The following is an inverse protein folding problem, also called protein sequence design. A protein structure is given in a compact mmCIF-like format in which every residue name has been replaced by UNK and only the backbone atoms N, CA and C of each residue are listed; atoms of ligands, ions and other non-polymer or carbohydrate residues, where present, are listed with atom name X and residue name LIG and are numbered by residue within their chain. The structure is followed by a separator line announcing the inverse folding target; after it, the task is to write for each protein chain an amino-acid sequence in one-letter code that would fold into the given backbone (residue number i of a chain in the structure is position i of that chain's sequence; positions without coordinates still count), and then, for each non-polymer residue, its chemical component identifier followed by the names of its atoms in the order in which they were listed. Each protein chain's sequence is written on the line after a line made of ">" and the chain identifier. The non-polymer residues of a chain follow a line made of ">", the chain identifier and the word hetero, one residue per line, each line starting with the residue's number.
data_IF_444129564702
#
_entry.id   IF_444129564702
#
_cell.length_a   1.000
_cell.length_b   1.000
_cell.length_c   1.000
_cell.angle_alpha   90.00
_cell.angle_beta   90.00
_cell.angle_gamma   90.00
#
_symmetry.space_group_name_H-M   'P 1'
#
loop_
_entity.id
_entity.type
_entity.pdbx_description
1 polymer ?
#
# COMPACT_ATOMS: atom_id res chain seq x y z
N UNK A 1 -13.24 -2.91 64.10
CA UNK A 1 -12.30 -2.90 63.62
C UNK A 1 -12.47 -2.83 61.78
N UNK A 2 -12.34 -1.68 61.18
CA UNK A 2 -13.14 -2.10 59.45
C UNK A 2 -12.60 -3.47 59.14
N UNK A 3 -12.95 -4.34 58.14
CA UNK A 3 -12.58 -4.91 57.46
C UNK A 3 -12.24 -4.62 56.07
N UNK A 4 -11.32 -4.86 55.20
CA UNK A 4 -11.21 -4.71 53.68
C UNK A 4 -11.08 -5.80 52.98
N UNK A 5 -11.45 -5.39 51.59
CA UNK A 5 -11.64 -6.36 50.56
C UNK A 5 -9.42 -6.73 50.53
N UNK A 6 -9.24 -7.65 50.04
CA UNK A 6 -7.91 -8.05 49.75
C UNK A 6 -6.95 -7.53 49.10
N UNK A 7 -7.80 -7.15 47.38
CA UNK A 7 -6.78 -6.45 46.51
C UNK A 7 -6.41 -4.83 46.33
N UNK A 8 -8.05 -4.30 46.50
CA UNK A 8 -8.50 -2.59 46.73
C UNK A 8 -8.51 -2.26 47.70
N UNK A 9 -8.36 -2.82 48.90
CA UNK A 9 -8.27 -2.53 50.43
C UNK A 9 -9.64 -1.65 50.05
N UNK A 10 -10.91 -1.53 49.51
CA UNK A 10 -11.80 -0.91 49.86
C UNK A 10 -12.86 -1.95 51.20
N UNK A 11 -13.67 -1.16 51.55
CA UNK A 11 -13.96 -1.27 53.11
C UNK A 11 -15.13 -2.61 52.74
N UNK A 12 -15.48 -3.53 53.55
CA UNK A 12 -16.60 -4.60 53.66
C UNK A 12 -17.51 -4.18 54.87
N UNK A 13 -18.78 -3.36 54.35
CA UNK A 13 -19.70 -2.77 55.14
C UNK A 13 -20.21 -3.74 56.16
N UNK A 14 -20.31 -3.83 57.58
CA UNK A 14 -21.04 -4.67 58.02
C UNK A 14 -22.53 -4.23 58.76
N UNK A 15 -23.49 -4.92 58.75
CA UNK A 15 -24.97 -4.33 59.08
C UNK A 15 -24.75 -3.48 60.24
N UNK A 16 -23.82 -3.26 61.02
CA UNK A 16 -23.65 -2.47 62.54
C UNK A 16 -22.74 -1.17 62.21
N UNK A 17 -22.29 -1.03 60.87
CA UNK A 17 -21.65 0.05 60.39
C UNK A 17 -21.77 0.97 60.02
N UNK A 18 -21.46 1.88 60.70
CA UNK A 18 -22.17 3.88 60.35
C UNK A 18 -21.81 4.12 59.15
N UNK A 19 -22.91 4.61 58.26
CA UNK A 19 -22.30 5.10 57.00
C UNK A 19 -21.42 6.38 56.82
N UNK A 20 -20.46 6.32 56.41
CA UNK A 20 -19.29 7.37 56.89
C UNK A 20 -18.85 7.38 54.91
N UNK A 21 -19.64 9.21 54.44
CA UNK A 21 -19.68 9.07 53.31
C UNK A 21 -17.99 9.46 53.03
N UNK A 22 -17.04 9.66 53.54
CA UNK A 22 -15.91 9.66 53.35
C UNK A 22 -15.28 8.55 53.26
N UNK A 23 -15.76 7.55 53.65
CA UNK A 23 -15.00 6.42 53.64
C UNK A 23 -15.77 5.81 52.17
N UNK A 24 -17.12 5.46 51.63
CA UNK A 24 -17.87 5.45 50.65
C UNK A 24 -16.71 6.34 49.26
N UNK A 25 -16.70 7.62 50.07
CA UNK A 25 -15.67 8.40 48.57
C UNK A 25 -14.62 8.03 48.29
N UNK A 26 -13.66 7.47 48.68
CA UNK A 26 -12.58 7.34 49.07
C UNK A 26 -12.38 5.76 48.54
N UNK A 27 -13.54 4.39 48.80
CA UNK A 27 -13.35 3.49 48.17
C UNK A 27 -13.62 3.86 46.68
N UNK A 28 -15.14 4.70 46.16
CA UNK A 28 -15.58 4.89 44.91
C UNK A 28 -14.71 5.41 44.47
N UNK A 29 -13.34 5.98 44.58
CA UNK A 29 -12.19 7.09 44.31
C UNK A 29 -10.66 5.94 43.60
N UNK A 30 -10.90 4.78 44.76
CA UNK A 30 -10.12 3.51 44.55
C UNK A 30 -10.61 2.51 43.28
N UNK A 31 -11.78 2.14 43.55
CA UNK A 31 -12.25 1.62 42.31
C UNK A 31 -11.64 2.43 40.87
N UNK A 32 -12.76 3.19 40.51
CA UNK A 32 -12.14 4.69 39.78
C UNK A 32 -10.75 4.38 39.00
N UNK A 33 -10.15 4.48 39.95
CA UNK A 33 -8.18 4.37 39.71
C UNK A 33 -7.86 2.95 39.07
N UNK A 34 -8.36 1.96 40.05
CA UNK A 34 -8.27 0.98 39.38
C UNK A 34 -8.82 0.43 37.66
N UNK A 35 -10.01 1.13 37.71
CA UNK A 35 -10.73 0.97 36.72
C UNK A 35 -9.84 1.58 35.19
N UNK A 36 -9.35 2.71 35.42
CA UNK A 36 -8.41 3.53 34.68
C UNK A 36 -6.75 2.78 34.43
N UNK A 37 -7.01 2.14 35.52
CA UNK A 37 -5.52 1.23 35.19
C UNK A 37 -5.55 0.35 34.50
N UNK A 38 -6.47 -0.68 34.54
CA UNK A 38 -7.20 -1.66 33.63
C UNK A 38 -7.06 -1.69 32.52
N UNK A 39 -7.67 -0.21 31.76
CA UNK A 39 -8.09 0.39 30.29
C UNK A 39 -6.93 0.64 30.03
N UNK A 40 -6.00 1.13 30.63
CA UNK A 40 -4.61 1.68 29.92
C UNK A 40 -3.85 0.05 29.54
N UNK A 41 -4.05 -0.95 30.77
CA UNK A 41 -2.95 -2.03 30.48
C UNK A 41 -4.06 -2.98 29.38
N UNK A 42 -4.96 -2.58 29.34
CA UNK A 42 -5.60 -3.21 28.36
C UNK A 42 -5.44 -2.92 26.57
N UNK A 43 -5.10 -1.07 26.93
CA UNK A 43 -4.33 -0.55 25.71
C UNK A 43 -3.09 -0.83 25.40
N UNK A 44 -2.07 -0.84 25.94
CA UNK A 44 -0.83 -1.48 26.01
C UNK A 44 -0.52 -2.67 25.22
N UNK A 45 -1.82 -3.92 26.01
CA UNK A 45 -1.91 -5.10 25.90
C UNK A 45 -2.17 -5.39 23.92
N UNK A 46 -3.23 -4.45 23.78
CA UNK A 46 -3.91 -4.27 22.66
C UNK A 46 -2.79 -4.06 21.41
N UNK A 47 -1.87 -2.72 21.61
CA UNK A 47 -1.22 -2.15 21.24
C UNK A 47 0.36 -2.99 20.61
N UNK A 48 0.77 -3.55 21.50
CA UNK A 48 1.37 -4.87 21.39
C UNK A 48 1.11 -6.07 20.42
N UNK A 49 -0.11 -6.38 20.83
CA UNK A 49 -0.84 -7.30 20.00
C UNK A 49 -0.76 -7.10 18.34
N UNK A 50 -1.45 -5.61 18.12
CA UNK A 50 -1.19 -5.26 17.33
C UNK A 50 -0.12 -5.13 16.20
N UNK A 51 1.18 -4.79 17.13
CA UNK A 51 3.15 -4.86 16.41
C UNK A 51 3.35 -6.57 15.83
N UNK A 52 2.68 -7.39 17.17
CA UNK A 52 2.79 -8.65 16.64
C UNK A 52 2.42 -9.46 15.54
N UNK A 53 0.98 -9.19 15.18
CA UNK A 53 0.13 -9.20 14.27
C UNK A 53 0.42 -8.60 13.25
N UNK A 54 0.83 -7.65 13.09
CA UNK A 54 1.47 -6.59 11.91
C UNK A 54 2.99 -7.46 11.51
N UNK A 55 3.95 -7.79 12.44
CA UNK A 55 4.69 -8.37 11.70
C UNK A 55 4.60 -9.73 11.52
N UNK A 56 3.76 -10.65 11.81
CA UNK A 56 3.71 -11.36 10.95
C UNK A 56 2.83 -11.66 9.81
N UNK A 57 2.02 -10.66 9.82
CA UNK A 57 1.29 -10.20 8.12
C UNK A 57 2.52 -9.93 7.33
N UNK A 58 3.74 -9.31 7.68
CA UNK A 58 5.18 -8.94 6.97
C UNK A 58 5.92 -10.27 6.46
N UNK A 59 5.59 -10.88 7.45
CA UNK A 59 6.56 -12.48 7.50
C UNK A 59 5.57 -13.27 6.49
N UNK A 60 4.28 -12.96 6.20
CA UNK A 60 3.39 -13.95 5.56
C UNK A 60 2.95 -15.21 6.00
N UNK A 61 2.88 -14.84 7.72
CA UNK A 61 2.11 -15.83 8.28
C UNK A 61 0.18 -15.44 8.72
N UNK A 62 -0.23 -16.84 8.36
CA UNK A 62 -2.06 -16.16 9.05
C UNK A 62 -1.65 -15.51 9.91
N UNK A 63 -2.77 -14.66 9.96
CA UNK A 63 -3.12 -13.56 11.51
C UNK A 63 -4.49 -13.88 11.63
N UNK A 64 -4.63 -14.68 11.41
CA UNK A 64 -6.40 -15.31 12.98
C UNK A 64 -7.00 -14.28 12.53
N UNK A 65 -7.74 -15.16 13.86
CA UNK A 65 -9.37 -14.20 13.85
C UNK A 65 -9.09 -12.66 14.89
N UNK A 66 -9.49 -11.60 13.88
CA UNK A 66 -9.16 -10.31 14.38
C UNK A 66 -10.34 -9.96 15.07
N UNK A 67 -10.95 -10.15 16.78
CA UNK A 67 -11.99 -9.64 17.13
C UNK A 67 -11.38 -7.82 17.58
N UNK A 68 -12.15 -7.21 17.40
CA UNK A 68 -11.80 -5.41 17.74
C UNK A 68 -10.41 -5.24 17.13
N UNK A 69 -9.61 -5.75 16.07
CA UNK A 69 -8.55 -4.95 15.96
C UNK A 69 -8.61 -5.03 14.32
N UNK A 70 -8.04 -3.92 13.98
CA UNK A 70 -8.36 -4.01 12.32
C UNK A 70 -6.65 -3.49 12.36
N UNK A 71 -5.82 -3.86 10.87
CA UNK A 71 -4.71 -3.25 10.47
C UNK A 71 -4.57 -4.05 9.42
N UNK A 72 -3.43 -3.19 8.73
CA UNK A 72 -3.10 -3.17 7.42
C UNK A 72 -1.51 -2.58 7.08
N UNK A 73 -0.92 -3.43 6.67
CA UNK A 73 0.51 -3.23 6.24
C UNK A 73 0.81 -3.02 4.57
N UNK A 74 -0.34 -2.82 3.92
CA UNK A 74 0.09 -2.72 2.63
C UNK A 74 0.31 -3.61 2.16
N UNK A 75 0.46 -5.03 2.30
CA UNK A 75 1.57 -6.16 1.36
C UNK A 75 0.59 -6.71 0.72
N UNK A 76 -0.40 -6.03 0.36
CA UNK A 76 -1.48 -6.11 -0.89
C UNK A 76 -2.59 -5.66 -0.93
N UNK A 77 -3.42 -5.23 -1.91
CA UNK A 77 -4.57 -4.42 -1.96
C UNK A 77 -6.01 -5.02 -1.65
N UNK A 78 -5.62 -6.12 -0.82
CA UNK A 78 -7.24 -6.60 0.08
C UNK A 78 -7.52 -6.39 0.98
N UNK A 79 -7.23 -4.98 1.69
CA UNK A 79 -7.76 -4.49 2.80
C UNK A 79 -8.56 -3.00 2.46
N UNK A 80 -8.14 -3.03 1.10
CA UNK A 80 -8.62 -1.54 0.17
C UNK A 80 -9.54 -1.68 0.04
N UNK A 81 -11.04 -1.10 0.07
CA UNK A 81 -12.06 -0.97 -0.92
C UNK A 81 -12.07 -0.07 -2.06
N UNK A 82 -11.81 1.17 -1.99
CA UNK A 82 -11.55 2.46 -3.04
C UNK A 82 -10.31 3.18 -2.75
N UNK A 83 -9.47 3.18 -3.83
CA UNK A 83 -7.76 3.98 -3.78
C UNK A 83 -8.20 4.85 -4.87
N UNK A 84 -6.85 6.27 -4.14
CA UNK A 84 -7.13 7.51 -5.64
C UNK A 84 -5.86 6.48 -6.66
N UNK A 85 -5.92 6.95 -8.23
CA UNK A 85 -5.34 6.38 -8.68
C UNK A 85 -3.77 7.26 -8.20
N UNK A 86 -3.30 8.05 -7.82
CA UNK A 86 -2.38 8.59 -7.09
C UNK A 86 -1.69 8.28 -6.17
N UNK A 87 -2.06 6.85 -5.55
CA UNK A 87 -1.77 6.14 -4.39
C UNK A 87 -1.12 4.94 -5.05
N UNK A 88 0.34 4.66 -5.16
CA UNK A 88 0.68 3.21 -5.56
C UNK A 88 1.15 2.67 -4.64
N UNK A 89 1.20 1.41 -4.65
CA UNK A 89 1.11 0.22 -3.57
C UNK A 89 3.23 -0.15 -4.04
N UNK A 90 3.71 -0.15 -3.13
CA UNK A 90 5.16 -0.71 -3.17
C UNK A 90 5.45 -2.35 -1.98
N UNK A 91 6.60 -2.45 -1.90
CA UNK A 91 7.36 -3.32 -0.91
C UNK A 91 7.27 -2.98 0.55
N UNK A 92 7.27 -1.60 0.96
CA UNK A 92 7.02 -0.39 2.25
C UNK A 92 5.68 0.16 2.33
N UNK A 93 4.73 -0.09 1.87
CA UNK A 93 3.58 0.60 2.00
C UNK A 93 2.96 1.52 0.43
N UNK A 94 1.89 1.87 1.01
CA UNK A 94 1.67 3.46 0.12
C UNK A 94 2.33 4.69 -0.49
N UNK A 95 2.85 4.58 -1.81
CA UNK A 95 3.41 5.95 -1.83
C UNK A 95 2.56 7.19 -2.25
N UNK A 96 2.57 8.55 -2.06
CA UNK A 96 2.44 9.36 -2.62
C UNK A 96 3.05 10.26 -3.17
N UNK A 97 3.62 10.09 -4.21
CA UNK A 97 4.78 11.29 -5.23
C UNK A 97 3.96 12.36 -5.88
N UNK A 98 4.74 13.48 -5.75
CA UNK A 98 4.74 14.60 -7.15
C UNK A 98 5.55 14.17 -8.22
N UNK A 99 6.53 13.53 -7.80
CA UNK A 99 7.43 13.48 -8.98
C UNK A 99 6.79 11.90 -9.93
N UNK A 100 6.61 12.72 -11.01
CA UNK A 100 5.78 11.75 -11.89
C UNK A 100 7.27 11.22 -13.25
N UNK A 101 6.38 9.83 -13.13
CA UNK A 101 6.55 8.72 -14.52
C UNK A 101 7.25 9.65 -15.34
N UNK A 102 8.27 10.14 -16.32
CA UNK A 102 7.75 10.67 -17.66
C UNK A 102 8.86 9.48 -18.69
N UNK A 103 7.65 9.74 -20.03
CA UNK A 103 8.34 8.46 -21.31
C UNK A 103 9.81 8.38 -21.27
N UNK A 104 10.35 7.08 -21.57
CA UNK A 104 11.51 6.81 -21.68
C UNK A 104 11.47 5.83 -22.58
N UNK A 105 12.76 5.77 -23.68
CA UNK A 105 13.61 5.66 -24.56
C UNK A 105 14.32 5.11 -24.79
N UNK A 106 14.91 4.48 -25.81
CA UNK A 106 16.29 3.80 -26.24
C UNK A 106 16.99 4.97 -26.39
N UNK A 107 18.19 5.30 -26.18
CA UNK A 107 18.44 7.04 -26.04
C UNK A 107 19.67 6.66 -27.60
N UNK A 108 19.70 5.20 -28.34
CA UNK A 108 20.05 5.84 -29.63
C UNK A 108 19.89 4.33 -30.89
N UNK A 109 19.43 4.37 -31.58
CA UNK A 109 18.99 3.37 -32.46
C UNK A 109 20.05 2.79 -33.83
N UNK A 110 20.64 2.18 -33.84
CA UNK A 110 21.74 1.66 -34.67
C UNK A 110 21.12 0.60 -35.41
N UNK A 111 20.83 0.19 -36.86
CA UNK A 111 20.92 -0.92 -37.69
C UNK A 111 19.44 -1.64 -37.17
N UNK A 112 19.49 -3.22 -37.54
CA UNK A 112 18.31 -4.21 -36.93
C UNK A 112 18.58 -5.16 -36.33
N UNK A 113 17.92 -5.38 -35.46
CA UNK A 113 17.61 -6.92 -34.64
C UNK A 113 16.73 -7.68 -34.98
N UNK A 114 17.14 -8.98 -35.94
CA UNK A 114 15.69 -10.08 -35.70
C UNK A 114 15.28 -10.62 -34.78
N UNK A 115 13.95 -10.87 -34.78
CA UNK A 115 13.43 -11.32 -33.87
C UNK A 115 13.47 -12.78 -34.31
N UNK A 116 14.41 -13.58 -33.58
CA UNK A 116 14.21 -15.10 -33.68
C UNK A 116 13.69 -15.61 -32.42
N UNK A 117 12.78 -16.31 -32.02
CA UNK A 117 12.50 -16.67 -30.84
C UNK A 117 12.56 -15.50 -29.86
N UNK A 118 13.22 -14.73 -28.99
CA UNK A 118 13.06 -13.48 -27.96
C UNK A 118 13.73 -12.54 -27.97
N UNK A 119 13.52 -11.27 -28.20
CA UNK A 119 14.59 -10.02 -28.42
C UNK A 119 14.18 -9.34 -27.00
N UNK A 120 14.94 -8.59 -26.25
CA UNK A 120 14.65 -7.85 -25.23
C UNK A 120 14.54 -6.01 -25.64
N UNK A 121 14.21 -5.40 -24.68
CA UNK A 121 14.67 -4.47 -24.78
C UNK A 121 15.92 -3.90 -23.76
N UNK A 122 16.62 -2.75 -23.70
CA UNK A 122 17.45 -2.05 -22.50
C UNK A 122 16.33 -1.83 -21.36
N UNK A 123 17.27 -2.29 -20.14
CA UNK A 123 16.61 -2.30 -18.79
C UNK A 123 16.59 -0.94 -18.37
N UNK A 124 15.65 -0.26 -17.81
CA UNK A 124 15.04 0.96 -17.45
C UNK A 124 15.24 1.27 -16.15
N UNK A 125 15.00 2.41 -15.36
CA UNK A 125 14.83 2.27 -13.95
C UNK A 125 13.95 3.39 -13.75
N UNK A 126 12.93 3.28 -13.19
CA UNK A 126 11.70 4.34 -13.00
C UNK A 126 12.66 5.88 -11.62
N UNK A 127 12.09 6.49 -12.25
CA UNK A 127 12.78 8.19 -11.62
C UNK A 127 11.44 8.38 -10.68
N UNK A 128 10.07 7.81 -11.13
CA UNK A 128 8.93 8.89 -10.90
C UNK A 128 7.66 7.74 -10.71
N UNK A 129 6.51 7.79 -9.68
CA UNK A 129 5.10 7.42 -9.86
C UNK A 129 4.41 7.41 -10.96
N UNK A 130 3.76 6.21 -12.24
CA UNK A 130 3.28 6.52 -13.43
C UNK A 130 2.52 4.88 -13.69
N UNK A 131 1.60 5.21 -14.51
CA UNK A 131 1.28 3.81 -15.00
C UNK A 131 1.55 3.77 -16.62
N UNK A 132 2.75 2.92 -16.24
CA UNK A 132 2.81 2.43 -18.20
C UNK A 132 1.06 2.05 -19.01
N UNK A 133 1.20 2.36 -19.84
CA UNK A 133 -0.06 2.11 -20.61
C UNK A 133 0.18 1.64 -21.85
N UNK A 134 1.29 2.37 -22.92
CA UNK A 134 1.46 1.86 -24.36
C UNK A 134 2.97 1.71 -24.62
N UNK A 135 3.48 0.89 -25.53
CA UNK A 135 5.39 0.59 -25.83
C UNK A 135 4.98 0.42 -27.44
N UNK A 136 5.53 1.71 -27.66
CA UNK A 136 6.06 2.18 -28.74
C UNK A 136 7.03 1.77 -29.41
N UNK A 137 7.55 1.00 -30.86
CA UNK A 137 8.92 0.44 -31.00
C UNK A 137 8.36 0.48 -33.02
N UNK A 138 9.75 0.68 -33.37
CA UNK A 138 9.58 0.40 -35.03
C UNK A 138 10.42 -0.97 -35.68
N UNK A 139 10.00 -1.40 -36.44
CA UNK A 139 10.31 -2.61 -37.06
C UNK A 139 9.27 -2.98 -38.32
N UNK A 140 10.07 -4.04 -39.33
CA UNK A 140 9.36 -4.41 -40.12
C UNK A 140 9.51 -5.81 -40.20
N UNK A 141 8.47 -6.68 -41.20
CA UNK A 141 8.12 -7.75 -41.24
C UNK A 141 8.89 -7.96 -42.97
N UNK A 142 9.37 -8.87 -42.97
CA UNK A 142 9.88 -9.41 -44.98
C UNK A 142 9.53 -10.31 -44.89
N UNK A 143 7.89 -10.56 -45.13
CA UNK A 143 7.98 -11.78 -45.77
C UNK A 143 7.38 -11.73 -47.06
N UNK A 144 8.02 -13.08 -47.97
CA UNK A 144 7.24 -13.58 -49.51
C UNK A 144 5.52 -13.32 -48.98
N UNK A 145 4.78 -12.95 -50.35
CA UNK A 145 4.12 -12.25 -51.34
C UNK A 145 2.74 -13.87 -50.59
N UNK A 146 2.13 -13.66 -49.33
CA UNK A 146 1.09 -14.24 -49.33
C UNK A 146 0.59 -14.36 -47.58
N UNK A 147 1.36 -13.85 -46.58
CA UNK A 147 0.79 -13.53 -44.83
C UNK A 147 1.03 -11.92 -44.99
N UNK A 148 0.13 -12.07 -44.36
CA UNK A 148 0.41 -10.34 -44.48
C UNK A 148 0.08 -9.78 -42.91
N UNK A 149 0.42 -10.80 -41.72
CA UNK A 149 0.44 -10.97 -40.58
C UNK A 149 1.59 -12.08 -39.50
N UNK A 150 1.99 -11.77 -38.85
CA UNK A 150 2.94 -12.45 -37.93
C UNK A 150 2.07 -12.13 -36.52
N UNK A 151 1.61 -13.78 -35.82
CA UNK A 151 1.65 -13.95 -34.43
C UNK A 151 2.93 -13.51 -33.60
N UNK A 152 2.61 -12.11 -32.99
CA UNK A 152 4.18 -11.99 -31.74
C UNK A 152 3.11 -11.50 -30.53
N UNK A 153 4.21 -11.46 -29.57
CA UNK A 153 3.97 -11.46 -27.86
C UNK A 153 4.79 -10.27 -27.22
N UNK A 154 4.21 -9.54 -26.22
CA UNK A 154 5.01 -8.98 -25.48
C UNK A 154 5.11 -9.12 -24.12
N UNK A 155 6.09 -9.14 -23.42
CA UNK A 155 6.01 -9.64 -21.84
C UNK A 155 7.24 -8.54 -21.53
N UNK A 156 6.12 -7.70 -20.35
CA UNK A 156 6.99 -6.58 -19.82
C UNK A 156 7.22 -7.13 -18.44
N UNK A 157 8.41 -7.12 -18.02
CA UNK A 157 8.97 -7.13 -16.67
C UNK A 157 8.96 -6.30 -15.71
N UNK A 158 8.72 -6.18 -14.40
CA UNK A 158 8.99 -5.36 -13.52
C UNK A 158 9.68 -5.83 -12.14
N UNK A 159 10.92 -5.34 -11.73
CA UNK A 159 11.75 -6.09 -10.73
C UNK A 159 11.76 -7.82 -11.01
N UNK A 160 12.17 -8.13 -12.38
CA UNK A 160 12.21 -9.44 -12.71
C UNK A 160 10.91 -10.02 -13.11
N UNK A 161 10.00 -9.69 -12.55
CA UNK A 161 8.49 -10.21 -12.43
C UNK A 161 8.01 -9.85 -13.53
N UNK A 162 6.88 -11.05 -13.83
CA UNK A 162 5.95 -10.38 -15.24
C UNK A 162 4.64 -9.74 -14.72
N UNK A 163 5.01 -8.22 -15.46
CA UNK A 163 3.73 -7.24 -15.05
C UNK A 163 2.76 -7.71 -15.81
N UNK A 164 2.65 -7.77 -16.97
CA UNK A 164 1.84 -7.91 -18.14
C UNK A 164 2.42 -9.21 -19.42
N UNK A 165 1.65 -9.16 -20.32
CA UNK A 165 1.46 -9.83 -21.56
C UNK A 165 0.75 -9.33 -22.53
N UNK A 166 1.41 -9.22 -23.71
CA UNK A 166 -0.27 -8.78 -24.59
C UNK A 166 0.21 -9.71 -26.23
N UNK A 167 -0.13 -10.05 -26.71
CA UNK A 167 -0.67 -10.65 -28.10
C UNK A 167 -0.85 -9.89 -29.05
N UNK A 168 -0.27 -9.62 -30.27
CA UNK A 168 -0.71 -9.01 -31.50
C UNK A 168 -0.59 -9.44 -32.60
N UNK A 169 -0.73 -9.05 -33.83
CA UNK A 169 -0.41 -9.00 -34.61
C UNK A 169 0.64 -8.18 -35.34
N UNK A 170 2.14 -8.68 -35.97
CA UNK A 170 2.78 -7.98 -36.94
C UNK A 170 2.41 -7.84 -37.81
N UNK A 171 2.56 -6.76 -38.47
CA UNK A 171 2.32 -6.35 -40.19
C UNK A 171 3.86 -5.84 -40.84
N UNK A 172 3.07 -5.86 -42.15
CA UNK A 172 4.25 -4.81 -42.67
C UNK A 172 3.96 -3.77 -42.10
N UNK A 173 3.84 -3.17 -41.56
CA UNK A 173 4.05 -1.32 -41.09
C UNK A 173 5.49 -1.28 -40.26
N UNK A 174 5.67 -0.80 -40.18
CA UNK A 174 6.73 0.38 -40.08
C UNK A 174 7.01 0.59 -38.62
N UNK A 175 5.92 1.06 -37.88
CA UNK A 175 5.76 1.17 -36.47
C UNK A 175 4.37 0.58 -35.60
N UNK A 176 4.48 0.27 -34.41
CA UNK A 176 3.92 -0.19 -33.65
C UNK A 176 3.29 0.33 -32.56
N UNK A 177 2.23 1.16 -31.89
CA UNK A 177 2.18 0.92 -30.87
C UNK A 177 1.12 0.07 -30.02
N UNK A 178 1.41 -0.76 -28.95
CA UNK A 178 0.62 -1.62 -28.24
C UNK A 178 0.42 -0.65 -26.88
N UNK A 179 -1.14 -0.66 -26.60
CA UNK A 179 -1.63 -0.35 -25.81
C UNK A 179 -1.75 -1.63 -24.50
N UNK A 180 -1.59 -1.34 -23.08
CA UNK A 180 -1.93 -2.59 -22.84
C UNK A 180 -3.19 -2.40 -22.17
N UNK A 181 -3.72 -3.68 -22.01
CA UNK A 181 -5.13 -4.22 -21.45
C UNK A 181 -5.29 -3.84 -19.87
N UNK A 182 -4.53 -3.81 -19.12
CA UNK A 182 -4.56 -3.29 -17.42
C UNK A 182 -3.16 -2.05 -17.59
N UNK A 183 -3.30 -0.88 -17.03
CA UNK A 183 -1.69 -0.07 -16.97
C UNK A 183 -0.79 -1.29 -15.87
N UNK A 184 0.35 -0.80 -16.23
CA UNK A 184 1.01 -1.39 -14.97
C UNK A 184 2.05 -0.41 -14.35
N UNK A 185 1.48 -0.40 -13.20
CA UNK A 185 2.09 0.83 -11.93
C UNK A 185 3.62 0.52 -12.33
N UNK A 186 4.17 1.31 -11.78
CA UNK A 186 6.04 1.97 -11.07
C UNK A 186 5.97 2.81 -10.66
N UNK A 187 6.73 2.21 -9.49
CA UNK A 187 7.13 2.72 -9.02
C UNK A 187 8.97 3.85 -8.48
N UNK A 188 9.28 5.07 -8.26
CA UNK A 188 10.87 4.97 -7.84
C UNK A 188 11.52 4.10 -7.26
N UNK A 189 12.81 3.79 -8.65
CA UNK A 189 13.63 2.42 -8.10
C UNK A 189 13.37 1.22 -8.90
N UNK A 190 11.83 0.96 -9.24
CA UNK A 190 11.61 -0.16 -10.11
C UNK A 190 12.60 0.16 -11.26
N UNK A 191 13.03 -1.55 -11.82
CA UNK A 191 13.46 -1.87 -13.22
C UNK A 191 12.45 -2.33 -13.58
N UNK A 192 12.66 -1.86 -14.91
CA UNK A 192 11.73 -2.50 -15.97
C UNK A 192 12.50 -2.18 -17.21
N UNK A 193 12.04 -3.77 -18.24
CA UNK A 193 12.45 -3.66 -19.42
C UNK A 193 11.09 -4.74 -20.16
N UNK A 194 10.90 -5.06 -21.38
CA UNK A 194 10.34 -5.68 -22.23
C UNK A 194 10.97 -7.28 -23.19
N UNK A 195 10.60 -7.98 -23.43
CA UNK A 195 11.02 -8.97 -24.09
C UNK A 195 9.63 -9.11 -25.52
N UNK A 196 10.11 -9.08 -26.79
CA UNK A 196 9.64 -9.01 -27.98
C UNK A 196 9.46 -10.94 -28.30
N UNK A 197 8.43 -11.26 -28.65
CA UNK A 197 8.84 -12.97 -29.24
C UNK A 197 7.80 -12.87 -30.44
N UNK A 198 8.76 -14.04 -31.46
CA UNK A 198 7.75 -13.97 -32.57
C UNK A 198 8.08 -15.32 -32.91
N UNK A 199 7.76 -16.67 -33.48
CA UNK A 199 7.85 -17.45 -33.96
C UNK A 199 8.88 -17.87 -34.35
N UNK A 200 9.55 -18.57 -34.73
CA UNK A 200 11.00 -19.60 -35.44
C UNK A 200 11.12 -19.43 -36.48
N UNK A 201 12.18 -18.77 -37.47
CA UNK A 201 12.04 -18.62 -38.59
C UNK A 201 11.42 -17.35 -39.27
N UNK A 202 11.07 -16.35 -38.15
CA UNK A 202 10.50 -15.09 -39.53
C UNK A 202 11.83 -14.15 -39.88
N UNK A 203 10.82 -13.28 -40.08
CA UNK A 203 11.95 -12.24 -40.67
C UNK A 203 11.43 -10.87 -40.42
N UNK A 204 11.10 -10.82 -38.85
CA UNK A 204 10.34 -9.82 -38.07
C UNK A 204 11.86 -9.39 -37.69
N UNK A 205 11.92 -7.62 -37.93
CA UNK A 205 12.94 -7.14 -38.19
C UNK A 205 12.87 -5.50 -37.15
N UNK A 206 13.06 -5.53 -36.28
CA UNK A 206 13.13 -4.63 -35.24
C UNK A 206 14.30 -3.58 -35.86
N UNK A 207 14.10 -2.06 -34.78
CA UNK A 207 15.15 -1.55 -34.93
C UNK A 207 15.93 -1.35 -33.90
N UNK A 208 17.36 -1.48 -33.50
CA UNK A 208 18.13 -1.99 -32.48
C UNK A 208 18.84 -1.09 -31.78
N UNK A 209 18.83 -1.67 -30.94
CA UNK A 209 19.41 -0.30 -29.27
C UNK A 209 20.76 0.11 -29.66
N UNK A 210 21.50 1.09 -29.78
CA UNK A 210 22.76 1.15 -29.62
C UNK A 210 23.71 0.64 -28.82
N UNK A 211 22.90 0.27 -27.32
CA UNK A 211 23.43 0.23 -26.05
C UNK A 211 23.48 -1.76 -26.17
N UNK A 212 23.05 -2.08 -27.01
CA UNK A 212 23.13 -3.63 -27.17
C UNK A 212 22.80 -3.88 -27.83
N UNK A 213 23.68 -4.74 -29.24
CA UNK A 213 23.37 -5.08 -30.25
C UNK A 213 22.17 -6.46 -30.36
N UNK A 214 21.76 -6.97 -29.26
CA UNK A 214 20.92 -8.14 -29.28
C UNK A 214 19.42 -7.31 -28.78
N UNK A 215 19.35 -5.75 -28.35
CA UNK A 215 18.36 -5.21 -27.83
C UNK A 215 17.51 -4.64 -29.09
N UNK A 216 16.09 -4.51 -28.45
CA UNK A 216 15.40 -3.71 -29.46
C UNK A 216 15.10 -2.07 -28.86
N UNK A 217 15.02 -1.24 -29.19
CA UNK A 217 15.06 0.05 -29.42
C UNK A 217 13.25 0.02 -29.31
N UNK A 218 13.08 0.81 -28.21
CA UNK A 218 11.35 0.78 -27.59
C UNK A 218 11.48 2.22 -26.83
N UNK A 219 10.17 2.82 -27.08
CA UNK A 219 9.88 3.52 -26.25
C UNK A 219 8.58 3.35 -25.19
N UNK A 220 8.90 3.26 -24.06
CA UNK A 220 7.36 3.09 -22.90
C UNK A 220 7.04 4.41 -22.70
N UNK A 221 5.67 4.16 -23.00
CA UNK A 221 4.87 5.39 -22.46
C UNK A 221 3.85 5.45 -21.30
N UNK A 222 4.03 6.18 -20.41
CA UNK A 222 3.67 6.33 -19.05
C UNK A 222 2.62 7.72 -18.85
N UNK A 223 1.36 6.87 -18.08
CA UNK A 223 0.64 8.40 -17.17
C UNK A 223 1.19 8.61 -15.99
N UNK A 224 1.31 9.98 -16.09
CA UNK A 224 1.96 9.99 -14.28
C UNK A 224 1.04 9.92 -13.48
N UNK A 225 1.14 9.24 -12.47
CA UNK A 225 0.83 9.10 -10.95
C UNK A 225 0.71 10.16 -10.01
N UNK A 226 1.54 11.33 -10.22
CA UNK A 226 1.83 12.92 -9.39
C UNK A 226 0.86 13.48 -9.36
N UNK A 227 0.78 13.74 -7.56
CA UNK A 227 -0.22 14.20 -7.29
C UNK A 227 -0.34 14.92 -5.84
N UNK A 228 -0.75 15.80 -5.20
CA UNK A 228 -0.55 16.46 -4.10
C UNK A 228 -1.24 16.19 -3.14
N UNK A 229 -2.49 15.83 -3.40
CA UNK A 229 -3.23 14.84 -2.18
C UNK A 229 -4.08 13.62 -3.09
N UNK A 230 -4.50 12.45 -2.27
CA UNK A 230 -5.00 11.34 -2.49
C UNK A 230 -6.04 10.72 -1.45
N UNK A 231 -6.65 9.83 -1.13
CA UNK A 231 -7.17 8.73 -0.51
C UNK A 231 -7.27 7.60 -0.79
N UNK A 232 -7.36 6.57 0.49
CA UNK A 232 -7.93 5.39 0.43
C UNK A 232 -9.24 5.12 0.98
N UNK A 233 -10.07 3.57 1.10
CA UNK A 233 -11.10 3.62 2.28
C UNK A 233 -10.87 2.13 2.40
N UNK A 234 -10.88 1.69 3.17
CA UNK A 234 -10.78 0.65 3.75
C UNK A 234 -12.08 -0.69 3.57
N UNK A 235 -11.64 -1.79 3.43
CA UNK A 235 -13.23 -2.66 3.32
C UNK A 235 -13.75 -2.51 4.02
N UNK A 236 -15.00 -2.57 4.34
CA UNK A 236 -15.85 -2.54 5.97
C UNK A 236 -16.01 -3.81 6.53
N UNK A 237 -15.80 -3.52 7.76
CA UNK A 237 -15.78 -4.39 9.13
C UNK A 237 -16.52 -4.26 9.75
N UNK A 238 -17.39 -5.16 9.70
CA UNK A 238 -18.76 -5.70 10.73
C UNK A 238 -18.05 -6.39 12.17
N UNK A 239 -18.68 -5.75 13.15
CA UNK A 239 -18.28 -6.60 14.54
C UNK A 239 -19.72 -7.15 14.87
N UNK A 240 -18.84 -7.88 15.67
CA UNK A 240 -19.92 -8.69 16.37
C UNK A 240 -20.72 -8.28 17.73
N UNK A 241 -20.13 -7.27 18.37
CA UNK A 241 -20.87 -6.07 19.02
C UNK A 241 -20.30 -5.19 18.78
N UNK A 242 -21.65 -4.01 19.12
CA UNK A 242 -21.37 -2.44 18.64
C UNK A 242 -20.02 -2.05 19.52
N UNK A 243 -18.69 -1.35 19.18
CA UNK A 243 -18.04 -0.46 19.77
C UNK A 243 -18.45 0.79 20.20
N UNK A 244 -17.53 1.26 21.08
CA UNK A 244 -18.13 2.35 21.97
C UNK A 244 -16.92 3.04 21.55
N UNK A 245 -15.57 2.78 21.71
CA UNK A 245 -14.44 3.79 21.48
C UNK A 245 -13.56 3.14 20.26
N UNK A 246 -12.51 3.86 19.60
CA UNK A 246 -11.67 3.62 18.62
C UNK A 246 -10.51 4.26 18.93
N UNK A 247 -9.25 3.45 18.94
CA UNK A 247 -8.05 4.35 19.24
C UNK A 247 -7.04 3.22 17.87
N UNK A 248 -6.83 4.51 16.93
CA UNK A 248 -6.32 4.15 15.46
C UNK A 248 -4.52 4.78 15.63
N UNK A 249 -3.82 3.66 15.42
CA UNK A 249 -2.35 4.45 15.59
C UNK A 249 -2.21 4.73 13.42
N UNK A 250 -0.75 5.30 12.67
CA UNK A 250 -0.88 5.44 12.08
C UNK A 250 0.71 5.77 12.04
N UNK A 251 1.40 4.71 10.73
CA UNK A 251 2.23 5.25 10.97
C UNK A 251 2.73 5.89 9.51
N UNK A 252 3.42 7.15 9.35
CA UNK A 252 4.15 7.66 7.99
C UNK A 252 4.90 8.09 7.98
N UNK A 253 5.92 8.46 6.54
CA UNK A 253 6.47 9.87 6.73
C UNK A 253 6.65 10.59 5.35
N UNK A 254 7.23 12.10 5.95
CA UNK A 254 6.65 12.97 4.50
C UNK A 254 4.93 13.23 4.57
N UNK A 255 4.81 14.29 4.63
CA UNK A 255 3.20 14.54 3.96
C UNK A 255 2.45 14.51 5.61
N UNK A 256 1.24 14.44 5.08
CA UNK A 256 0.32 13.85 6.38
C UNK A 256 -0.61 12.77 5.88
N UNK A 257 -1.30 11.59 6.53
CA UNK A 257 -2.35 11.02 6.69
C UNK A 257 -3.33 11.76 7.62
N UNK A 258 -4.63 11.55 7.21
CA UNK A 258 -5.76 11.90 8.24
C UNK A 258 -6.74 11.36 8.10
N UNK A 259 -6.79 10.58 9.28
CA UNK A 259 -7.80 9.42 9.22
C UNK A 259 -9.35 9.56 9.09
N UNK A 260 -10.42 9.22 8.71
CA UNK A 260 -12.00 9.75 9.06
C UNK A 260 -12.05 8.22 9.56
N UNK A 261 -12.85 7.99 10.68
CA UNK A 261 -14.03 6.84 11.18
C UNK A 261 -15.39 7.18 10.35
N UNK A 262 -16.04 5.95 9.77
CA UNK A 262 -16.97 6.06 9.06
C UNK A 262 -17.66 7.55 8.51
N UNK A 263 -16.42 8.30 8.16
CA UNK A 263 -16.62 9.35 7.76
C UNK A 263 -16.93 10.98 8.44
N UNK A 264 -16.13 9.94 9.96
CA UNK A 264 -15.95 11.18 11.13
C UNK A 264 -14.42 11.40 11.39
N UNK A 265 -14.00 12.48 11.30
CA UNK A 265 -12.92 12.68 11.79
C UNK A 265 -12.09 12.34 13.35
N UNK A 266 -10.76 11.52 13.24
CA UNK A 266 -10.72 11.12 14.64
C UNK A 266 -9.82 12.40 15.46
N UNK A 267 -10.01 12.49 16.89
CA UNK A 267 -8.92 13.72 17.71
C UNK A 267 -7.58 12.64 17.36
N UNK A 268 -6.70 13.41 17.11
CA UNK A 268 -5.15 13.23 17.29
C UNK A 268 -4.84 13.57 18.76
N UNK A 269 -3.96 12.41 19.47
CA UNK A 269 -3.95 12.51 20.46
C UNK A 269 -2.39 12.30 21.22
N UNK A 270 -1.86 11.76 19.78
CA UNK A 270 -0.15 11.43 20.50
C UNK A 270 0.11 11.50 18.84
N UNK A 271 1.85 11.79 19.09
CA UNK A 271 2.74 12.23 17.57
C UNK A 271 3.91 11.52 18.56
N UNK A 272 4.66 10.49 17.68
CA UNK A 272 5.81 10.22 18.68
C UNK A 272 7.44 9.82 16.97
N UNK A 273 8.06 10.15 17.03
CA UNK A 273 9.17 9.22 16.55
C UNK A 273 9.22 7.46 16.68
N UNK A 274 9.36 7.25 15.65
CA UNK A 274 8.92 5.53 15.22
C UNK A 274 9.87 4.69 14.40
N UNK A 275 9.88 3.71 14.45
CA UNK A 275 10.19 3.02 13.14
C UNK A 275 9.27 2.02 12.49
N UNK A 276 9.50 1.87 11.44
CA UNK A 276 7.94 1.12 10.66
C UNK A 276 8.60 -0.55 11.10
N UNK A 277 7.93 -1.37 10.98
CA UNK A 277 8.21 -2.84 11.43
C UNK A 277 9.45 -3.62 10.54
N UNK A 278 9.36 -2.70 9.18
CA UNK A 278 10.50 -3.01 7.96
C UNK A 278 11.55 -2.14 8.62
N UNK A 279 12.10 -1.05 9.71
CA UNK A 279 13.22 -0.82 9.92
C UNK A 279 13.11 0.98 9.42
N UNK A 280 12.28 1.35 8.88
CA UNK A 280 12.15 2.94 7.88
C UNK A 280 11.94 3.50 9.43
N UNK A 281 12.63 4.97 9.21
CA UNK A 281 11.95 5.88 10.16
C UNK A 281 10.90 6.75 9.62
N UNK A 282 10.01 7.13 10.88
CA UNK A 282 8.53 7.73 11.10
C UNK A 282 8.12 7.96 11.52
N UNK A 283 7.22 8.88 11.40
CA UNK A 283 5.97 9.16 12.54
C UNK A 283 4.95 8.40 13.00
N UNK A 284 4.67 8.01 14.22
CA UNK A 284 3.48 7.01 14.68
C UNK A 284 2.85 8.37 15.60
N UNK A 285 1.72 8.40 14.79
CA UNK A 285 0.34 8.93 15.49
C UNK A 285 -0.84 7.83 15.71
N UNK A 286 -1.13 9.10 16.66
CA UNK A 286 -2.52 8.31 17.47
C UNK A 286 -3.75 8.99 17.55
N UNK A 287 -4.41 8.24 17.01
CA UNK A 287 -6.06 9.24 16.84
C UNK A 287 -7.51 8.47 18.15
N UNK A 288 -8.15 8.72 18.37
CA UNK A 288 -9.57 8.68 19.18
C UNK A 288 -10.69 8.66 18.39
N UNK A 289 -11.32 7.96 19.15
CA UNK A 289 -12.92 8.46 18.60
C UNK A 289 -13.77 7.81 19.64
N UNK A 290 -15.27 8.54 19.92
CA UNK A 290 -15.94 8.00 20.87
C UNK A 290 -17.23 7.75 20.26
N UNK A 291 -17.77 6.80 20.13
CA UNK A 291 -19.33 6.72 19.20
C UNK A 291 -20.12 5.46 19.46
N UNK A 292 -20.77 4.74 18.70
CA UNK A 292 -21.35 3.34 18.35
C UNK A 292 -21.43 3.02 16.93
N UNK A 293 -20.27 2.04 16.63
CA UNK A 293 -20.08 1.74 15.36
C UNK A 293 -20.50 -0.19 15.26
N UNK A 294 -21.46 -0.72 15.06
CA UNK A 294 -21.64 -1.75 14.45
C UNK A 294 -21.10 -2.35 12.74
N UNK A 295 -20.44 -1.62 12.17
CA UNK A 295 -19.60 -1.79 10.90
C UNK A 295 -18.36 -0.38 10.93
N UNK A 296 -17.52 -0.38 10.56
CA UNK A 296 -16.12 0.50 10.43
C UNK A 296 -15.66 0.80 9.27
N UNK A 297 -15.67 1.54 9.07
CA UNK A 297 -14.60 1.90 7.75
C UNK A 297 -13.73 2.98 8.03
N UNK A 298 -12.85 2.69 7.61
CA UNK A 298 -11.81 3.99 7.76
C UNK A 298 -11.52 4.39 6.74
N UNK A 299 -11.48 6.01 6.29
CA UNK A 299 -11.02 6.35 5.20
C UNK A 299 -9.75 7.43 5.51
N UNK A 300 -8.31 7.22 5.02
CA UNK A 300 -7.44 8.12 4.99
C UNK A 300 -7.19 8.88 3.70
N UNK A 301 -7.31 10.66 4.33
CA UNK A 301 -6.81 11.60 3.31
C UNK A 301 -5.38 11.64 3.68
N UNK A 302 -4.68 11.15 2.29
CA UNK A 302 -2.85 11.81 2.10
C UNK A 302 -2.88 12.67 1.24
N UNK A 303 -1.56 13.62 2.23
CA UNK A 303 -1.14 14.85 1.61
C UNK A 303 0.54 14.78 1.86
N UNK A 304 0.69 15.65 0.42
CA UNK A 304 2.16 15.77 0.41
C UNK A 304 2.35 16.92 1.15
N UNK A 305 1.37 17.80 1.41
CA UNK A 305 1.96 19.07 2.11
C UNK A 305 3.22 19.84 1.33
N UNK A 306 3.28 19.81 -0.01
CA UNK A 306 4.69 20.38 -0.23
C UNK A 306 5.36 19.75 -0.41
N UNK A 307 6.04 18.96 0.30
CA UNK A 307 6.81 17.66 0.73
C UNK A 307 6.88 16.77 -0.50
N UNK A 308 8.22 16.23 -0.98
CA UNK A 308 8.49 14.91 -2.48
C UNK A 308 7.66 14.19 -2.23
N UNK A 309 7.42 13.10 -1.58
CA UNK A 309 6.96 11.97 -0.95
C UNK A 309 6.19 11.53 0.44
N UNK A 310 5.05 11.33 0.46
CA UNK A 310 4.42 11.03 0.91
C UNK A 310 4.15 9.24 1.37
N UNK A 311 4.98 8.61 2.17
CA UNK A 311 4.54 7.44 2.67
C UNK A 311 3.78 6.89 3.77
N UNK A 312 2.40 5.93 3.19
CA UNK A 312 1.98 5.81 4.60
C UNK A 312 2.43 3.96 4.60
N UNK A 313 3.12 3.69 5.88
CA UNK A 313 3.35 2.39 6.23
C UNK A 313 2.73 1.46 6.39
N UNK A 314 1.90 1.91 8.05
CA UNK A 314 0.52 0.70 8.38
C UNK A 314 -0.59 1.57 9.33
N UNK A 315 -1.63 0.89 9.77
CA UNK A 315 -2.14 1.62 10.69
C UNK A 315 -2.94 0.53 11.59
N UNK A 316 -3.62 0.67 12.74
CA UNK A 316 -4.30 -0.45 13.38
C UNK A 316 -5.05 0.30 14.21
N UNK A 317 -6.10 -0.10 14.05
CA UNK A 317 -7.71 0.11 14.67
C UNK A 317 -7.66 -0.85 16.31
N UNK A 318 -7.83 -0.08 17.15
CA UNK A 318 -8.24 -0.91 18.02
C UNK A 318 -9.58 -0.53 18.30
N UNK A 319 -10.78 -1.30 18.71
CA UNK A 319 -11.93 -1.12 18.89
C UNK A 319 -12.44 -1.19 20.59
N UNK A 320 -13.21 -0.87 21.42
CA UNK A 320 -13.40 -0.81 22.61
C UNK A 320 -14.78 -0.74 23.18
#
# INVERSE_FOLDING_TARGET
>A
MAKFTPNYRLHQWEPTDPFLREDFNADLSAVDTALGRLTRSAEDSAYNLYNLMLQNDYEGKYTGYKNALIFDGFTDESGIAEKSESILQTNEGLLLSGTGQGNVSTTTKSGTVLVSGTVYSDTFQADGVGYLEKITFSGYYLEDPGDDTLDTSLTIYVNDQVAAQKSFLASSTTHYTITLDTPVPIVPGDRFFLTLAAPSNTWFRLYRSAADEKHAAVTFEFRSAASESGSIQTVPCILDSAASKARLYVRSSGGSVVPELNGVQLELVEESEADSLQGMSCTERCWIATGSWEEVVLTFRISRNDVEDCRFFDYGLILL
#
